data_IF_585027881301
#
_entry.id   IF_585027881301
#
_cell.length_a   1.000
_cell.length_b   1.000
_cell.length_c   1.000
_cell.angle_alpha   90.00
_cell.angle_beta   90.00
_cell.angle_gamma   90.00
#
_symmetry.space_group_name_H-M   'P 1'
#
loop_
_entity.id
_entity.type
_entity.pdbx_description
1 polymer ?
#
# COMPACT_ATOMS: atom_id res chain seq x y z
N UNK A 1 -37.25 -28.15 -44.76
CA UNK A 1 -36.69 -27.32 -43.85
C UNK A 1 -34.94 -26.64 -44.25
N UNK A 2 -34.85 -25.55 -44.61
CA UNK A 2 -33.20 -25.28 -44.82
C UNK A 2 -32.46 -25.31 -44.06
N UNK A 3 -30.63 -25.93 -44.43
CA UNK A 3 -29.74 -26.61 -43.45
C UNK A 3 -29.35 -24.79 -43.08
N UNK A 4 -30.19 -24.28 -41.87
CA UNK A 4 -29.93 -23.21 -41.12
C UNK A 4 -30.34 -23.61 -39.45
N UNK A 5 -30.15 -24.73 -39.18
CA UNK A 5 -30.44 -25.13 -38.03
C UNK A 5 -29.21 -26.42 -37.60
N UNK A 6 -28.45 -26.32 -38.15
CA UNK A 6 -27.09 -26.64 -37.29
C UNK A 6 -26.53 -25.96 -36.17
N UNK A 7 -26.96 -26.22 -35.01
CA UNK A 7 -26.31 -25.30 -34.17
C UNK A 7 -24.29 -25.60 -33.87
N UNK A 8 -23.59 -24.88 -33.97
CA UNK A 8 -22.91 -25.05 -33.37
C UNK A 8 -22.25 -24.86 -31.90
N UNK A 9 -22.33 -26.03 -30.94
CA UNK A 9 -22.18 -26.27 -29.66
C UNK A 9 -20.70 -25.60 -29.33
N UNK A 10 -19.44 -26.29 -30.01
CA UNK A 10 -18.24 -25.29 -30.07
C UNK A 10 -18.30 -24.08 -29.80
N UNK A 11 -18.90 -23.10 -30.28
CA UNK A 11 -18.95 -21.84 -30.55
C UNK A 11 -19.70 -21.22 -29.56
N UNK A 12 -20.71 -22.05 -29.26
CA UNK A 12 -22.05 -21.22 -28.23
C UNK A 12 -20.92 -21.46 -27.04
N UNK A 13 -20.47 -22.33 -26.75
CA UNK A 13 -19.60 -23.01 -25.75
C UNK A 13 -18.65 -21.74 -25.10
N UNK A 14 -17.96 -21.49 -26.40
CA UNK A 14 -16.83 -20.11 -25.75
C UNK A 14 -17.62 -18.93 -25.75
N UNK A 15 -18.73 -18.59 -26.41
CA UNK A 15 -19.50 -17.37 -26.38
C UNK A 15 -20.16 -17.41 -24.61
N UNK A 16 -20.65 -18.47 -24.67
CA UNK A 16 -20.80 -18.94 -22.96
C UNK A 16 -19.88 -18.38 -21.71
N UNK A 17 -18.45 -18.74 -22.47
CA UNK A 17 -17.74 -18.69 -21.39
C UNK A 17 -17.33 -17.43 -21.37
N UNK A 18 -16.96 -16.65 -22.38
CA UNK A 18 -16.57 -15.41 -22.24
C UNK A 18 -17.70 -14.72 -22.01
N UNK A 19 -19.19 -14.47 -22.02
CA UNK A 19 -20.12 -14.10 -21.44
C UNK A 19 -19.99 -14.16 -19.40
N UNK A 20 -19.25 -15.75 -19.15
CA UNK A 20 -19.48 -16.17 -17.46
C UNK A 20 -18.35 -14.95 -17.11
N UNK A 21 -16.79 -14.77 -17.97
CA UNK A 21 -16.08 -14.20 -17.50
C UNK A 21 -16.13 -12.77 -17.31
N UNK A 22 -16.99 -12.37 -18.41
CA UNK A 22 -17.48 -10.69 -18.16
C UNK A 22 -18.11 -10.48 -17.26
N UNK A 23 -18.77 -11.45 -16.87
CA UNK A 23 -19.84 -10.93 -15.51
C UNK A 23 -19.30 -10.71 -14.27
N UNK A 24 -18.40 -12.15 -14.29
CA UNK A 24 -17.74 -12.24 -12.75
C UNK A 24 -16.80 -11.18 -13.27
N UNK A 25 -15.92 -10.31 -14.04
CA UNK A 25 -14.93 -9.05 -13.60
C UNK A 25 -16.22 -7.95 -13.34
N UNK A 26 -17.80 -7.78 -14.19
CA UNK A 26 -18.25 -6.49 -13.90
C UNK A 26 -18.53 -6.84 -12.23
N UNK A 27 -18.92 -7.90 -12.04
CA UNK A 27 -19.53 -8.29 -10.28
C UNK A 27 -18.26 -7.71 -9.58
N UNK A 28 -17.23 -7.67 -9.38
CA UNK A 28 -15.96 -7.72 -8.79
C UNK A 28 -15.27 -5.90 -9.03
N UNK A 29 -15.55 -5.23 -10.26
CA UNK A 29 -15.24 -3.83 -10.51
C UNK A 29 -16.58 -2.83 -9.98
N UNK A 30 -18.15 -3.88 -9.84
CA UNK A 30 -19.00 -3.41 -9.17
C UNK A 30 -18.92 -3.21 -7.44
N UNK A 31 -18.41 -4.21 -6.78
CA UNK A 31 -18.49 -4.64 -5.53
C UNK A 31 -17.19 -3.11 -5.29
N UNK A 32 -16.04 -3.28 -6.08
CA UNK A 32 -14.49 -2.53 -5.91
C UNK A 32 -15.52 -0.71 -5.81
N UNK A 33 -16.49 -0.27 -7.03
CA UNK A 33 -17.11 0.81 -6.85
C UNK A 33 -17.71 0.52 -5.24
N UNK A 34 -18.95 -0.49 -5.14
CA UNK A 34 -19.47 0.09 -3.94
C UNK A 34 -18.40 0.41 -2.52
N UNK A 35 -17.45 -0.67 -2.42
CA UNK A 35 -16.60 -0.56 -1.41
C UNK A 35 -16.23 1.15 -1.53
N UNK A 36 -15.62 1.58 -2.72
CA UNK A 36 -14.42 2.80 -2.47
C UNK A 36 -15.51 4.29 -2.13
N UNK A 37 -17.06 3.95 -3.22
CA UNK A 37 -18.11 5.13 -2.38
C UNK A 37 -17.95 5.13 -0.91
N UNK A 38 -18.18 3.66 0.01
CA UNK A 38 -18.92 3.18 0.94
C UNK A 38 -17.64 3.77 2.01
N UNK A 39 -16.43 3.64 1.42
CA UNK A 39 -15.17 4.46 2.02
C UNK A 39 -15.29 5.76 1.91
N UNK A 40 -16.17 6.66 1.31
CA UNK A 40 -16.21 8.15 1.10
C UNK A 40 -14.58 8.73 0.55
N UNK A 41 -13.75 7.91 -0.38
CA UNK A 41 -12.82 8.39 -0.62
C UNK A 41 -12.60 9.91 -1.34
N UNK A 42 -11.47 10.75 -1.34
CA UNK A 42 -11.65 11.71 -1.33
C UNK A 42 -11.17 12.66 -2.96
N UNK A 43 -10.90 11.67 -3.63
CA UNK A 43 -10.21 12.17 -5.49
C UNK A 43 -11.26 11.16 -6.29
N UNK A 44 -11.23 11.96 -7.20
CA UNK A 44 -11.50 10.75 -8.03
C UNK A 44 -10.33 9.81 -8.89
N UNK A 45 -9.19 10.18 -8.61
CA UNK A 45 -8.26 9.10 -8.81
C UNK A 45 -7.68 8.04 -7.78
N UNK A 46 -8.03 8.45 -6.46
CA UNK A 46 -8.16 7.65 -5.61
C UNK A 46 -9.29 6.06 -6.01
N UNK A 47 -10.11 7.00 -6.16
CA UNK A 47 -11.56 5.76 -6.27
C UNK A 47 -11.43 5.15 -7.31
N UNK A 48 -10.40 5.67 -8.90
CA UNK A 48 -10.25 5.16 -9.86
C UNK A 48 -9.37 4.00 -9.71
N UNK A 49 -8.04 4.10 -8.92
CA UNK A 49 -6.79 3.10 -8.68
C UNK A 49 -7.56 1.88 -7.66
N UNK A 50 -8.54 2.31 -7.06
CA UNK A 50 -9.03 1.23 -5.81
C UNK A 50 -9.84 0.58 -6.47
N UNK A 51 -10.80 0.89 -7.89
CA UNK A 51 -11.31 -0.13 -9.00
C UNK A 51 -10.54 -1.16 -10.01
N UNK A 52 -9.38 -0.19 -10.11
CA UNK A 52 -8.28 -0.42 -10.95
C UNK A 52 -7.82 -2.14 -10.25
N UNK A 53 -7.66 -2.08 -8.86
CA UNK A 53 -6.70 -3.00 -8.11
C UNK A 53 -7.69 -4.00 -7.61
N UNK A 54 -9.26 -3.96 -8.05
CA UNK A 54 -10.02 -5.09 -7.47
C UNK A 54 -9.77 -6.42 -8.08
N UNK A 55 -8.90 -6.42 -9.10
CA UNK A 55 -8.92 -7.74 -8.82
C UNK A 55 -7.53 -8.43 -8.63
N UNK A 56 -7.31 -7.69 -7.98
CA UNK A 56 -5.65 -8.00 -6.69
C UNK A 56 -6.47 -9.13 -5.78
N UNK A 57 -5.85 -10.30 -5.88
CA UNK A 57 -5.95 -10.84 -4.66
C UNK A 57 -4.86 -10.69 -2.76
N UNK A 58 -5.30 -10.82 -1.76
CA UNK A 58 -4.98 -10.68 -0.32
C UNK A 58 -3.57 -11.96 -0.75
N UNK A 59 -2.26 -11.36 0.23
CA UNK A 59 -1.26 -12.01 0.03
C UNK A 59 -1.44 -13.27 0.54
N UNK A 60 -0.96 -14.43 -0.18
CA UNK A 60 -0.81 -15.29 0.91
C UNK A 60 0.33 -15.60 1.75
N UNK A 61 0.58 -16.87 2.47
CA UNK A 61 1.24 -16.73 3.42
C UNK A 61 2.90 -17.30 2.52
N UNK A 62 2.48 -18.29 1.82
CA UNK A 62 3.53 -18.38 0.65
C UNK A 62 4.36 -17.02 -0.16
N UNK A 63 3.85 -16.16 -0.07
CA UNK A 63 3.95 -14.84 -1.05
C UNK A 63 4.90 -13.99 -0.07
N UNK A 64 4.53 -14.33 1.76
CA UNK A 64 5.46 -13.73 2.26
C UNK A 64 7.09 -14.19 2.60
N UNK A 65 7.32 -15.12 2.29
CA UNK A 65 8.31 -16.01 2.88
C UNK A 65 9.80 -15.81 1.92
N UNK A 66 9.70 -15.00 0.64
CA UNK A 66 10.73 -15.41 -0.41
C UNK A 66 11.56 -13.80 0.57
N UNK A 67 11.39 -12.87 1.37
CA UNK A 67 12.66 -11.76 1.78
C UNK A 67 12.70 -11.98 3.68
N UNK A 68 13.82 -12.00 4.12
CA UNK A 68 14.14 -12.37 5.11
C UNK A 68 13.35 -10.57 5.52
N UNK A 69 12.85 -9.92 6.51
CA UNK A 69 12.18 -8.65 7.07
C UNK A 69 13.92 -8.56 7.47
N UNK A 70 14.77 -7.81 6.63
CA UNK A 70 16.19 -7.24 7.67
C UNK A 70 15.76 -6.49 8.68
N UNK A 71 14.31 -5.57 9.09
CA UNK A 71 13.90 -4.38 10.02
C UNK A 71 12.89 -5.36 10.93
N UNK A 72 13.15 -4.83 12.11
CA UNK A 72 11.26 -4.84 12.48
C UNK A 72 10.21 -3.63 12.10
N UNK A 73 9.24 -3.96 11.75
CA UNK A 73 8.07 -3.45 11.23
C UNK A 73 8.16 -2.17 12.13
N UNK A 74 8.26 -2.21 13.68
CA UNK A 74 7.97 -1.63 14.62
C UNK A 74 9.28 -1.25 15.29
N UNK A 75 10.69 -0.68 14.93
CA UNK A 75 11.78 -0.55 16.13
C UNK A 75 11.13 -0.25 17.48
N UNK A 76 10.13 -0.87 18.73
CA UNK A 76 10.19 0.31 19.69
C UNK A 76 11.69 0.52 20.14
N UNK A 77 11.56 1.65 20.93
CA UNK A 77 12.31 2.46 21.22
C UNK A 77 12.61 1.51 22.66
N UNK A 78 13.95 1.35 22.85
CA UNK A 78 14.59 0.33 24.52
C UNK A 78 13.99 1.58 25.47
N UNK A 79 12.97 1.37 25.99
CA UNK A 79 12.25 2.09 27.34
C UNK A 79 13.81 1.83 28.34
N UNK A 80 14.31 3.18 28.61
CA UNK A 80 15.36 3.52 29.65
C UNK A 80 14.91 3.46 30.64
N UNK A 81 15.04 1.85 31.49
CA UNK A 81 14.69 1.61 32.72
C UNK A 81 15.93 1.90 33.24
N UNK A 82 16.27 2.64 33.95
CA UNK A 82 17.60 3.18 34.70
C UNK A 82 18.34 1.87 35.12
N UNK A 83 19.84 1.55 34.70
CA UNK A 83 20.23 0.65 35.64
C UNK A 83 21.61 0.64 35.11
N UNK A 84 22.67 1.31 35.11
CA UNK A 84 24.05 1.06 35.14
C UNK A 84 24.83 -0.38 34.68
N UNK A 85 25.27 -0.36 33.82
CA UNK A 85 25.59 -0.90 32.79
C UNK A 85 26.14 -1.14 31.48
N UNK A 86 27.90 -1.11 31.73
CA UNK A 86 28.20 -0.66 30.40
C UNK A 86 28.29 -2.08 29.22
N UNK A 87 28.06 -1.82 28.16
CA UNK A 87 27.71 -3.21 27.08
C UNK A 87 27.37 -2.10 25.58
N UNK A 88 28.54 -2.11 25.26
CA UNK A 88 28.92 -1.93 23.59
C UNK A 88 27.72 -2.76 22.97
N UNK A 89 26.95 -2.23 22.22
CA UNK A 89 26.63 -2.52 20.71
C UNK A 89 26.54 -1.71 19.87
N UNK A 90 27.47 -1.45 18.96
CA UNK A 90 27.52 -0.75 18.02
C UNK A 90 26.36 -0.96 16.79
N UNK A 91 25.43 0.79 17.17
CA UNK A 91 23.83 0.41 16.11
C UNK A 91 24.94 0.96 15.04
N UNK A 92 24.65 0.58 13.79
CA UNK A 92 24.99 0.85 12.83
C UNK A 92 24.71 2.02 12.56
N UNK A 93 25.12 2.76 12.19
CA UNK A 93 24.77 4.43 11.71
C UNK A 93 24.62 4.56 10.66
N UNK A 94 23.49 4.17 10.29
CA UNK A 94 23.13 4.84 8.83
C UNK A 94 22.93 5.86 8.55
N UNK A 95 24.29 6.36 8.07
CA UNK A 95 24.72 7.96 7.80
C UNK A 95 24.25 7.76 6.71
N UNK A 96 23.02 8.74 6.50
CA UNK A 96 23.11 9.49 5.14
C UNK A 96 23.82 10.61 5.24
N UNK A 97 25.08 10.12 5.11
CA UNK A 97 26.42 11.41 4.62
C UNK A 97 26.05 12.45 3.80
N UNK A 98 25.24 13.58 4.66
CA UNK A 98 25.04 14.81 4.28
C UNK A 98 26.35 15.78 3.86
N UNK A 99 27.88 15.38 3.73
CA UNK A 99 28.73 16.20 4.27
C UNK A 99 28.38 17.45 2.96
N UNK A 100 27.91 18.94 3.72
CA UNK A 100 28.78 20.16 3.30
C UNK A 100 28.71 20.48 1.59
N UNK A 101 27.36 21.97 1.77
CA UNK A 101 27.97 22.70 1.13
C UNK A 101 27.27 23.94 2.28
N UNK A 102 28.17 24.20 3.27
CA UNK A 102 28.68 25.92 3.35
C UNK A 102 28.06 26.82 3.90
N UNK A 103 27.47 26.68 5.00
CA UNK A 103 27.88 27.96 5.74
C UNK A 103 26.40 29.27 5.50
N UNK A 104 25.41 28.53 6.77
CA UNK A 104 24.92 30.23 7.68
C UNK A 104 25.25 29.78 9.09
N UNK A 105 25.31 31.00 9.97
CA UNK A 105 25.46 31.31 11.26
C UNK A 105 23.96 30.67 11.81
N UNK A 106 24.08 30.17 12.99
CA UNK A 106 23.13 30.05 14.00
C UNK A 106 23.50 30.44 14.90
N UNK A 107 23.30 32.26 15.23
CA UNK A 107 23.24 32.75 16.33
C UNK A 107 22.33 32.23 17.21
N UNK A 108 22.99 31.99 18.46
CA UNK A 108 22.27 32.30 19.79
C UNK A 108 21.35 33.24 20.30
N UNK A 109 19.89 33.91 20.58
CA UNK A 109 19.42 34.49 21.07
C UNK A 109 18.29 34.37 21.44
N UNK A 110 17.71 33.98 22.56
CA UNK A 110 16.88 34.57 23.80
C UNK A 110 15.33 34.46 23.69
N UNK A 111 14.47 33.70 24.04
CA UNK A 111 13.95 33.85 24.87
C UNK A 111 12.64 34.90 24.63
N UNK A 112 12.04 35.37 24.11
CA UNK A 112 10.87 36.60 24.50
C UNK A 112 9.19 35.89 25.09
N UNK A 113 8.66 35.96 25.92
CA UNK A 113 7.45 35.62 26.33
C UNK A 113 6.60 36.86 25.87
N UNK A 114 5.00 36.37 25.48
CA UNK A 114 4.36 37.45 25.02
C UNK A 114 3.25 36.55 25.73
N UNK A 115 3.21 37.70 27.30
CA UNK A 115 1.88 37.42 27.93
C UNK A 115 0.87 38.66 27.13
N UNK A 116 -0.49 38.05 27.25
CA UNK A 116 -1.89 38.67 27.27
C UNK A 116 -1.58 40.07 26.87
N UNK A 117 -2.79 40.47 25.95
CA UNK A 117 -3.46 41.62 25.68
C UNK A 117 -5.24 41.17 24.83
#
# INVERSE_FOLDING_TARGET
MSQRDVIDFPVLERELQAALESERRYVRENDAKLRAVSQRVGSYNEFRDLVLACHLKPLEKKDKEGSPRKQPWNPVAPSNIGGSGQGHTLYVHNSFHCLMVLGVIWSLGSTVIFSSF
#
